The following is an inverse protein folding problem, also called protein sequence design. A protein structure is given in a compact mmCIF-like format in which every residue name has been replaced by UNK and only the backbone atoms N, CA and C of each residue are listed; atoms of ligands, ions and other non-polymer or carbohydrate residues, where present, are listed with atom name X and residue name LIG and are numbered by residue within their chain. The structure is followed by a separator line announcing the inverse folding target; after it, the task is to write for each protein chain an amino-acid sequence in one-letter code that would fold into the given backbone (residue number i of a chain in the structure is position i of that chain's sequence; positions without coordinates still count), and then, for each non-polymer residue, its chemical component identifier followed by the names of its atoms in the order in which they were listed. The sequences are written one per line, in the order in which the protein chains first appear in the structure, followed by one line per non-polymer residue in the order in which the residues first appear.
data_IF_038472808323
#
_entry.id   IF_038472808323
#
_cell.length_a   1.000
_cell.length_b   1.000
_cell.length_c   1.000
_cell.angle_alpha   90.00
_cell.angle_beta   90.00
_cell.angle_gamma   90.00
#
_symmetry.space_group_name_H-M   'P 1'
#
loop_
_entity.id
_entity.type
_entity.pdbx_description
1 polymer ?
#
# COMPACT_ATOMS: atom_id res chain seq x y z
N UNK A 1 23.26 5.00 -6.06
CA UNK A 1 22.17 4.46 -6.05
C UNK A 1 20.87 5.07 -5.44
N UNK A 2 20.05 5.37 -6.07
CA UNK A 2 19.04 6.19 -5.57
C UNK A 2 18.03 5.56 -5.06
N UNK A 3 17.26 5.52 -3.91
CA UNK A 3 16.14 4.77 -3.00
C UNK A 3 14.94 4.63 -3.57
N UNK A 4 15.04 5.83 -4.85
CA UNK A 4 13.81 5.52 -5.37
C UNK A 4 13.65 4.38 -6.72
N UNK A 5 14.53 3.72 -6.66
CA UNK A 5 15.00 2.89 -8.05
C UNK A 5 14.68 1.69 -6.87
N UNK A 6 15.00 1.37 -6.00
CA UNK A 6 14.60 0.03 -5.72
C UNK A 6 13.70 0.22 -5.19
N UNK A 7 12.29 1.39 -4.81
CA UNK A 7 11.13 0.74 -4.36
C UNK A 7 10.20 0.79 -5.45
N UNK A 8 10.94 1.22 -6.73
CA UNK A 8 10.14 0.99 -8.62
C UNK A 8 10.09 -0.30 -8.38
N UNK A 9 11.39 -1.19 -8.32
CA UNK A 9 11.47 -2.48 -8.56
C UNK A 9 10.84 -3.26 -7.37
N UNK A 10 10.91 -2.85 -6.52
CA UNK A 10 10.17 -3.63 -5.26
C UNK A 10 8.79 -3.94 -5.99
N UNK A 11 8.02 -2.50 -6.03
CA UNK A 11 6.60 -2.38 -6.13
C UNK A 11 6.00 -3.25 -7.46
N UNK A 12 7.37 -3.60 -8.92
CA UNK A 12 7.04 -4.18 -9.43
C UNK A 12 7.14 -5.62 -9.51
N UNK A 13 8.36 -6.00 -8.46
CA UNK A 13 8.43 -7.43 -7.98
C UNK A 13 7.35 -8.02 -7.80
N UNK A 14 6.49 -7.00 -6.33
CA UNK A 14 5.28 -7.51 -5.81
C UNK A 14 4.17 -7.77 -6.58
N UNK A 15 3.75 -7.15 -7.84
CA UNK A 15 2.97 -7.24 -8.64
C UNK A 15 2.66 -8.26 -9.69
N UNK A 16 4.14 -8.67 -9.93
CA UNK A 16 4.37 -9.69 -10.74
C UNK A 16 3.83 -11.21 -9.70
N UNK A 17 4.08 -11.29 -8.29
CA UNK A 17 3.77 -12.17 -7.34
C UNK A 17 2.39 -12.47 -7.46
N UNK A 18 2.04 -10.81 -7.45
CA UNK A 18 0.31 -11.15 -7.68
C UNK A 18 -0.38 -11.26 -8.36
N UNK A 19 -0.05 -11.22 -10.10
CA UNK A 19 -0.18 -11.54 -11.13
C UNK A 19 0.01 -12.87 -11.43
N UNK A 20 0.85 -13.21 -11.18
CA UNK A 20 1.41 -14.72 -11.62
C UNK A 20 0.88 -15.86 -10.31
N UNK A 21 0.65 -15.61 -9.23
CA UNK A 21 0.73 -16.50 -7.57
C UNK A 21 -0.58 -15.63 -6.88
N UNK A 22 -1.58 -15.41 -7.23
CA UNK A 22 -3.08 -14.52 -6.68
C UNK A 22 -3.39 -15.62 -5.21
N UNK A 23 -3.11 -16.81 -5.39
CA UNK A 23 -3.80 -17.34 -4.28
C UNK A 23 -3.06 -18.03 -3.59
N UNK A 24 -1.70 -17.63 -3.79
CA UNK A 24 -0.31 -18.74 -2.57
C UNK A 24 -0.74 -17.87 -1.16
N UNK A 25 -0.64 -18.23 0.08
CA UNK A 25 -0.58 -17.70 1.33
C UNK A 25 0.15 -16.68 1.56
N UNK A 26 1.44 -16.31 0.47
CA UNK A 26 2.37 -15.24 0.47
C UNK A 26 1.41 -13.63 -0.11
N UNK A 27 -0.14 -14.46 -0.69
CA UNK A 27 -0.44 -13.19 -1.56
C UNK A 27 -1.17 -11.78 -0.06
N UNK A 28 -1.26 -12.14 0.83
CA UNK A 28 -1.46 -11.00 1.94
C UNK A 28 -0.38 -10.04 2.01
N UNK A 29 0.93 -11.12 2.39
CA UNK A 29 2.65 -10.33 2.44
C UNK A 29 2.48 -9.55 1.43
N UNK A 30 2.60 -10.21 0.27
CA UNK A 30 3.18 -9.43 -0.99
C UNK A 30 1.91 -8.50 -1.04
N UNK A 31 0.89 -7.85 -0.92
CA UNK A 31 -0.27 -6.82 -1.22
C UNK A 31 0.24 -6.22 0.13
N UNK A 32 0.30 -6.46 1.50
CA UNK A 32 0.68 -5.52 2.21
C UNK A 32 2.26 -4.85 2.09
N UNK A 33 3.58 -5.58 1.55
CA UNK A 33 4.53 -5.14 1.05
C UNK A 33 4.20 -4.37 -0.25
N UNK A 34 3.42 -4.08 -1.18
CA UNK A 34 3.15 -3.56 -1.94
C UNK A 34 2.66 -2.32 -1.85
N UNK A 35 1.86 -2.06 -0.87
CA UNK A 35 1.33 -1.03 -0.31
C UNK A 35 2.62 -0.19 0.60
N UNK A 36 3.56 -0.69 1.06
CA UNK A 36 4.33 0.07 1.65
C UNK A 36 5.60 0.46 1.10
N UNK A 37 5.56 -0.21 -0.09
CA UNK A 37 6.19 0.43 -1.14
C UNK A 37 6.21 1.73 -2.12
N UNK A 38 4.76 1.75 -2.04
CA UNK A 38 3.85 2.96 -2.70
C UNK A 38 4.14 3.95 -1.78
N UNK A 39 4.00 3.56 -0.42
CA UNK A 39 3.74 4.84 0.34
C UNK A 39 5.33 5.33 1.02
N UNK A 40 6.24 4.70 0.48
CA UNK A 40 7.73 5.02 0.83
C UNK A 40 8.39 6.06 -0.58
N UNK A 41 7.47 5.41 -1.79
CA UNK A 41 7.35 6.46 -3.15
C UNK A 41 6.70 7.57 -2.64
N UNK A 42 5.67 7.74 -2.36
CA UNK A 42 4.79 8.77 -2.16
C UNK A 42 5.58 9.91 -1.31
N UNK A 43 5.95 9.57 -0.44
CA UNK A 43 7.17 10.37 0.37
C UNK A 43 8.62 11.00 0.05
N UNK A 44 9.01 10.46 -1.25
CA UNK A 44 9.53 11.06 -1.89
C UNK A 44 9.41 11.65 -3.35
N UNK A 45 8.13 11.33 -3.89
CA UNK A 45 7.59 11.53 -5.13
C UNK A 45 6.82 13.00 -4.96
N UNK A 46 6.40 13.81 -5.57
CA UNK A 46 5.88 15.26 -5.86
C UNK A 46 4.60 15.35 -5.11
N UNK A 47 3.92 16.14 -4.60
CA UNK A 47 2.76 16.01 -4.29
C UNK A 47 1.72 15.49 -5.01
N UNK A 48 1.78 16.05 -6.36
CA UNK A 48 0.14 15.26 -7.44
C UNK A 48 0.23 13.91 -7.62
N UNK A 49 1.56 13.35 -7.21
CA UNK A 49 2.16 12.06 -7.44
C UNK A 49 1.89 11.46 -6.11
N UNK A 50 2.28 12.13 -4.78
CA UNK A 50 2.17 11.32 -3.95
C UNK A 50 0.85 10.68 -3.54
N UNK A 51 -0.34 11.29 -3.79
CA UNK A 51 -1.87 11.30 -4.10
C UNK A 51 -2.10 9.80 -4.16
N UNK A 52 -1.87 9.94 -5.63
CA UNK A 52 -1.93 8.92 -6.38
C UNK A 52 -1.51 7.46 -5.75
N UNK A 53 -0.19 7.34 -5.27
CA UNK A 53 0.03 6.36 -4.27
C UNK A 53 -0.71 6.13 -2.98
N UNK A 54 -1.02 6.96 -2.32
CA UNK A 54 -1.40 7.58 -0.93
C UNK A 54 -2.97 6.14 -1.14
N UNK A 55 -3.06 7.07 -2.45
CA UNK A 55 -4.85 6.27 -2.92
C UNK A 55 -4.70 4.42 -2.73
N UNK A 56 -3.57 4.45 -4.46
CA UNK A 56 -3.40 3.04 -4.01
C UNK A 56 -3.20 1.89 -3.24
N UNK A 57 -1.96 2.30 -2.05
CA UNK A 57 -1.50 2.03 -0.68
C UNK A 57 -2.80 1.63 -0.21
N UNK A 58 -3.78 2.82 0.10
CA UNK A 58 -5.28 2.48 0.46
C UNK A 58 -6.05 1.13 0.04
N UNK A 59 -5.75 1.19 -1.19
CA UNK A 59 -6.71 -0.25 -1.69
C UNK A 59 -6.37 -0.97 -1.43
N UNK A 60 -5.14 -1.32 -1.43
CA UNK A 60 -3.77 -2.68 -1.51
C UNK A 60 -4.45 -3.08 -0.10
N UNK A 61 -3.92 -1.81 1.36
CA UNK A 61 -4.54 -2.23 2.21
C UNK A 61 -5.54 -2.48 3.14
N UNK A 62 -6.93 -2.14 2.11
CA UNK A 62 -8.27 -2.45 2.57
C UNK A 62 -8.45 -3.85 2.03
N UNK A 63 -7.50 -4.23 0.97
CA UNK A 63 -8.29 -5.90 0.25
C UNK A 63 -7.21 -6.72 0.96
N UNK A 64 -6.42 -6.84 1.71
CA UNK A 64 -5.63 -7.54 2.87
C UNK A 64 -6.86 -7.61 4.04
N UNK A 65 -7.35 -6.48 4.31
CA UNK A 65 -8.32 -6.76 5.60
C UNK A 65 -9.82 -7.32 4.93
N UNK A 66 -10.06 -6.88 3.27
CA UNK A 66 -11.42 -8.02 2.94
C UNK A 66 -10.79 -9.31 2.54
N UNK A 67 -10.00 -9.60 2.29
CA UNK A 67 -9.53 -11.34 1.79
C UNK A 67 -8.88 -12.09 2.62
N UNK A 68 -8.35 -10.99 3.63
CA UNK A 68 -7.06 -11.94 4.53
C UNK A 68 -7.63 -11.25 6.12
N UNK A 69 -8.50 -11.33 6.48
CA UNK A 69 -8.67 -10.43 8.07
C UNK A 69 -8.32 -11.27 9.39
N UNK A 70 -7.94 -12.73 9.20
CA UNK A 70 -7.45 -13.17 10.00
C UNK A 70 -5.69 -13.29 9.94
N UNK A 71 -4.85 -12.67 9.06
CA UNK A 71 -3.42 -12.64 8.68
C UNK A 71 -2.83 -12.03 9.51
N UNK A 72 -1.73 -12.13 10.11
CA UNK A 72 -0.78 -10.74 10.46
C UNK A 72 -0.84 -9.96 9.95
N UNK A 73 -1.04 -9.82 8.76
CA UNK A 73 -0.61 -8.87 7.82
C UNK A 73 -1.66 -7.31 8.02
N UNK A 74 -3.00 -8.40 7.75
CA UNK A 74 -4.05 -7.75 8.49
C UNK A 74 -4.36 -6.37 9.26
N UNK A 75 -3.57 -7.08 10.64
CA UNK A 75 -3.55 -6.44 11.67
C UNK A 75 -2.74 -4.88 11.06
N UNK A 76 -1.26 -5.27 10.80
CA UNK A 76 -0.44 -4.07 10.10
C UNK A 76 -0.85 -3.35 9.41
N UNK A 77 -2.04 -3.62 8.43
CA UNK A 77 -2.92 -3.15 7.52
C UNK A 77 -3.83 -2.09 8.08
N UNK A 78 -4.19 -2.34 9.19
CA UNK A 78 -5.11 -1.80 9.78
C UNK A 78 -4.41 -0.59 10.95
N UNK A 79 -3.54 -1.24 10.75
CA UNK A 79 -2.41 -0.06 11.74
C UNK A 79 -2.32 1.40 10.68
N UNK A 80 -1.71 0.68 9.68
CA UNK A 80 -1.22 1.56 8.58
C UNK A 80 -2.34 2.67 8.07
N UNK A 81 -3.40 2.19 7.86
CA UNK A 81 -4.90 3.13 7.73
C UNK A 81 -4.95 3.92 8.63
N UNK A 82 -5.10 3.52 9.81
CA UNK A 82 -5.24 4.29 11.02
C UNK A 82 -4.42 5.67 10.86
N UNK A 83 -2.78 5.01 10.95
CA UNK A 83 -1.97 6.20 10.71
C UNK A 83 -2.21 7.37 9.90
N UNK A 84 -2.56 6.78 8.67
CA UNK A 84 -2.87 7.76 7.33
C UNK A 84 -3.90 8.81 7.42
N UNK A 85 -5.41 8.50 8.11
CA UNK A 85 -6.34 8.84 8.68
C UNK A 85 -6.12 9.82 10.03
N UNK A 86 -4.83 9.66 10.71
CA UNK A 86 -4.13 10.06 11.92
C UNK A 86 -3.59 11.34 11.90
N UNK A 87 -2.73 10.99 10.30
CA UNK A 87 -1.65 12.36 9.61
C UNK A 87 -2.29 12.96 8.99
N UNK A 88 -2.98 13.73 8.94
CA UNK A 88 -4.16 14.45 8.31
C UNK A 88 -3.33 14.21 6.56
N UNK A 89 -3.82 13.85 5.91
CA UNK A 89 -3.73 14.38 4.73
C UNK A 89 -4.29 16.01 4.14
N UNK A 90 -3.77 16.51 3.63
CA UNK A 90 -4.40 17.77 2.89
C UNK A 90 -5.21 17.40 1.59
N UNK A 91 -6.85 17.09 2.64
CA UNK A 91 -7.91 17.71 1.82
C UNK A 91 -8.24 16.39 1.32
N UNK A 92 -9.36 16.07 0.85
CA UNK A 92 -10.90 15.97 0.07
C UNK A 92 -12.05 15.33 1.06
N UNK A 93 -12.87 16.22 1.09
CA UNK A 93 -14.19 16.28 1.61
C UNK A 93 -15.08 15.46 1.74
N UNK A 94 -15.49 15.22 3.18
CA UNK A 94 -16.68 14.56 3.49
C UNK A 94 -17.68 15.14 3.18
N UNK A 95 -18.95 15.00 1.90
CA UNK A 95 -19.84 15.61 1.39
C UNK A 95 -20.94 14.89 1.73
N UNK A 96 -21.55 15.28 3.21
CA UNK A 96 -23.38 14.84 3.37
C UNK A 96 -24.13 15.12 2.23
#
# INVERSE_FOLDING_TARGET
LSAKGEWKEAAKAYAIILEKYPRVSLTPAARLRYALAILKLAKTSKPSVASAYEEEAIRYLKSVLADYPSSPQAKLAKDRLKAMESAPLPTSKSTK
#
